data_IF_439029296789
#
_entry.id   IF_439029296789
#
_cell.length_a   1.000
_cell.length_b   1.000
_cell.length_c   1.000
_cell.angle_alpha   90.00
_cell.angle_beta   90.00
_cell.angle_gamma   90.00
#
_symmetry.space_group_name_H-M   'P 1'
#
loop_
_entity.id
_entity.type
_entity.pdbx_description
1 polymer ?
#
# COMPACT_ATOMS: atom_id res chain seq x y z
N UNK A 1 -28.31 19.58 -7.21
CA UNK A 1 -28.52 20.43 -6.09
C UNK A 1 -30.26 21.07 -5.73
N UNK A 2 -29.98 20.78 -4.64
CA UNK A 2 -31.98 21.11 -4.51
C UNK A 2 -32.06 21.79 -2.72
N UNK A 3 -32.83 22.42 -3.09
CA UNK A 3 -32.68 23.87 -1.71
C UNK A 3 -33.75 23.84 -1.02
N UNK A 4 -34.19 23.14 0.47
CA UNK A 4 -35.11 23.06 1.31
C UNK A 4 -34.83 24.37 1.88
N UNK A 5 -36.11 24.88 2.36
CA UNK A 5 -36.34 25.98 2.93
C UNK A 5 -37.42 25.69 4.06
N UNK A 6 -36.77 25.71 5.47
CA UNK A 6 -37.31 25.36 6.68
C UNK A 6 -36.69 26.84 7.45
N UNK A 7 -38.26 27.63 7.88
CA UNK A 7 -37.89 28.54 9.12
C UNK A 7 -36.87 29.51 8.76
N UNK A 8 -37.10 30.48 7.99
CA UNK A 8 -36.75 31.58 8.11
C UNK A 8 -35.31 31.97 7.90
N UNK A 9 -34.08 31.02 8.30
CA UNK A 9 -33.05 31.49 8.37
C UNK A 9 -32.02 30.52 6.96
N UNK A 10 -30.77 31.08 6.63
CA UNK A 10 -30.02 30.58 5.65
C UNK A 10 -29.36 29.93 6.14
N UNK A 11 -29.49 29.04 6.56
CA UNK A 11 -27.98 27.88 7.19
C UNK A 11 -27.50 26.83 5.98
N UNK A 12 -26.53 26.96 6.02
CA UNK A 12 -25.43 26.43 4.74
C UNK A 12 -25.28 24.91 5.36
N UNK A 13 -26.36 23.85 5.31
CA UNK A 13 -26.05 22.55 5.62
C UNK A 13 -25.10 21.98 4.53
N UNK A 14 -23.94 22.30 4.28
CA UNK A 14 -23.55 21.53 3.27
C UNK A 14 -23.19 19.65 3.82
N UNK A 15 -23.88 19.47 3.00
CA UNK A 15 -24.13 17.84 2.44
C UNK A 15 -22.68 17.50 1.60
N UNK A 16 -21.69 17.78 2.73
CA UNK A 16 -20.73 16.98 2.13
C UNK A 16 -20.81 15.72 2.25
N UNK A 17 -21.03 15.17 1.11
CA UNK A 17 -21.29 13.43 1.14
C UNK A 17 -19.58 13.03 1.65
N UNK A 18 -19.09 12.63 2.35
CA UNK A 18 -17.27 12.31 1.96
C UNK A 18 -16.88 11.43 1.21
N UNK A 19 -16.48 11.91 0.32
CA UNK A 19 -15.98 11.47 -1.10
C UNK A 19 -14.59 10.67 -0.04
N UNK A 20 -15.44 9.26 -0.07
CA UNK A 20 -14.53 8.51 0.94
C UNK A 20 -13.23 8.24 -0.24
N UNK A 21 -12.34 8.45 0.05
CA UNK A 21 -10.75 8.93 -0.96
C UNK A 21 -10.38 7.53 -0.49
N UNK A 22 -10.81 6.62 -1.50
CA UNK A 22 -10.32 5.42 -0.92
C UNK A 22 -8.74 5.21 -1.52
N UNK A 23 -7.82 4.48 -0.70
CA UNK A 23 -6.44 4.21 -1.11
C UNK A 23 -6.62 3.07 -1.50
N UNK A 24 -6.60 2.94 -3.37
CA UNK A 24 -6.71 2.03 -3.86
C UNK A 24 -5.32 1.26 -3.93
N UNK A 25 -4.55 0.86 -2.94
CA UNK A 25 -3.58 -0.40 -2.92
C UNK A 25 -3.38 -1.36 -4.31
N UNK A 26 -2.92 -1.10 -5.34
CA UNK A 26 -2.79 -2.14 -6.59
C UNK A 26 -2.51 -3.16 -6.30
N UNK A 27 -2.74 -4.34 -5.86
CA UNK A 27 -2.36 -5.09 -5.37
C UNK A 27 -1.98 -6.37 -6.18
N UNK A 28 -2.15 -5.66 -7.99
CA UNK A 28 -1.35 -6.44 -8.94
C UNK A 28 -0.06 -6.43 -9.20
N UNK A 29 0.24 -5.34 -8.63
CA UNK A 29 2.21 -5.34 -8.84
C UNK A 29 2.44 -5.64 -7.59
N UNK A 30 1.73 -6.65 -6.09
CA UNK A 30 2.82 -7.28 -5.56
C UNK A 30 2.86 -8.94 -6.24
N UNK A 31 2.05 -9.26 -7.02
CA UNK A 31 2.25 -10.24 -7.61
C UNK A 31 3.11 -10.80 -9.02
N UNK A 32 3.97 -9.55 -9.52
CA UNK A 32 4.73 -9.58 -10.68
C UNK A 32 6.28 -9.13 -9.95
N UNK A 33 6.41 -9.46 -8.54
CA UNK A 33 8.11 -8.61 -8.10
C UNK A 33 8.92 -9.94 -8.95
N UNK A 34 9.94 -9.48 -9.49
CA UNK A 34 11.05 -10.28 -9.96
C UNK A 34 12.32 -9.60 -9.49
N UNK A 35 12.32 -8.33 -9.01
CA UNK A 35 14.05 -7.85 -8.98
C UNK A 35 13.66 -7.19 -7.55
N UNK A 36 14.87 -6.84 -7.34
CA UNK A 36 15.59 -6.44 -5.93
C UNK A 36 14.55 -5.08 -5.80
N UNK A 37 14.37 -4.02 -7.20
CA UNK A 37 13.92 -2.53 -7.19
C UNK A 37 12.00 -2.39 -7.21
N UNK A 38 11.85 -3.91 -7.82
CA UNK A 38 10.04 -3.91 -7.49
C UNK A 38 10.47 -4.21 -6.48
N UNK A 39 10.12 -5.56 -5.80
CA UNK A 39 10.25 -5.64 -4.53
C UNK A 39 10.27 -4.49 -3.29
N UNK A 40 11.60 -4.14 -3.31
CA UNK A 40 11.68 -2.31 -2.40
C UNK A 40 10.56 -1.57 -2.90
N UNK A 41 10.23 -1.34 -3.87
CA UNK A 41 8.92 -0.80 -4.35
C UNK A 41 7.64 -0.43 -4.03
N UNK A 42 7.62 -2.01 -3.90
CA UNK A 42 6.26 -2.66 -3.28
C UNK A 42 6.49 -2.61 -2.18
N UNK A 43 7.10 -2.71 -1.21
CA UNK A 43 7.60 -2.71 0.23
C UNK A 43 7.57 -1.09 0.80
N UNK A 44 7.52 -0.61 -0.31
CA UNK A 44 7.73 1.37 0.19
C UNK A 44 6.39 1.31 -0.38
N UNK A 45 5.14 1.40 -1.24
CA UNK A 45 3.55 1.44 -1.48
C UNK A 45 3.04 1.03 0.15
N UNK A 46 3.46 -0.27 0.33
CA UNK A 46 2.64 -0.66 1.28
C UNK A 46 2.79 0.23 2.77
N UNK A 47 4.29 0.92 2.80
CA UNK A 47 4.73 1.60 4.34
C UNK A 47 4.10 3.31 3.98
N UNK A 48 3.30 3.28 2.82
CA UNK A 48 2.86 4.80 2.48
C UNK A 48 2.66 5.86 3.47
N UNK A 49 3.32 7.40 3.48
CA UNK A 49 3.56 8.19 4.67
C UNK A 49 2.49 8.51 5.47
N UNK A 50 1.74 8.10 5.27
CA UNK A 50 0.69 8.06 5.94
C UNK A 50 0.62 7.39 7.27
N UNK A 51 1.00 6.41 7.28
CA UNK A 51 1.05 5.18 8.51
C UNK A 51 -0.32 3.95 8.33
N UNK A 52 -0.86 5.09 7.34
CA UNK A 52 -2.20 3.64 8.00
C UNK A 52 -1.97 2.25 7.86
N UNK A 53 -0.83 1.97 7.01
CA UNK A 53 -0.34 0.50 7.09
C UNK A 53 0.86 0.67 7.66
N UNK A 54 0.89 -0.09 9.25
CA UNK A 54 1.70 -0.01 9.49
C UNK A 54 2.79 -1.07 9.43
N UNK A 55 4.29 -1.15 9.20
CA UNK A 55 5.06 -2.10 9.06
C UNK A 55 4.76 -3.43 9.89
N UNK A 56 4.21 -4.21 8.90
CA UNK A 56 4.26 -5.47 9.47
C UNK A 56 5.64 -6.13 10.06
N UNK A 57 5.67 -7.13 10.57
CA UNK A 57 7.10 -7.52 11.34
C UNK A 57 7.39 -8.55 9.82
N UNK A 58 6.60 -9.14 9.61
CA UNK A 58 7.16 -9.54 8.40
C UNK A 58 7.81 -8.95 7.13
N UNK A 59 7.22 -8.16 6.89
CA UNK A 59 7.50 -7.16 5.76
C UNK A 59 9.39 -6.45 6.16
N UNK A 60 9.09 -5.97 7.68
CA UNK A 60 10.42 -5.45 7.98
C UNK A 60 11.45 -6.76 7.78
N UNK A 61 11.04 -7.68 8.00
CA UNK A 61 11.97 -9.19 7.88
C UNK A 61 12.59 -9.63 6.68
N UNK A 62 11.54 -9.42 5.31
CA UNK A 62 11.76 -9.77 3.98
C UNK A 62 12.87 -8.12 3.59
N UNK A 63 12.56 -6.97 4.14
CA UNK A 63 13.31 -5.91 4.01
C UNK A 63 15.02 -6.29 4.73
N UNK A 64 15.07 -6.53 6.02
CA UNK A 64 16.12 -6.92 6.07
C UNK A 64 16.82 -8.27 5.32
N UNK A 65 16.12 -9.14 4.75
CA UNK A 65 16.81 -9.98 4.40
C UNK A 65 17.46 -9.96 2.86
N UNK A 66 16.77 -8.97 2.35
CA UNK A 66 16.89 -8.58 1.10
C UNK A 66 18.22 -7.43 1.12
N UNK A 67 18.23 -6.79 1.99
CA UNK A 67 19.33 -6.30 2.45
C UNK A 67 20.51 -5.84 2.94
N UNK A 68 20.93 -7.99 3.63
CA UNK A 68 21.75 -8.45 3.71
C UNK A 68 22.73 -9.77 2.57
N UNK A 69 21.45 -9.76 1.62
CA UNK A 69 21.74 -10.26 0.44
C UNK A 69 22.23 -9.50 -0.44
N UNK A 70 23.74 -9.47 -0.92
CA UNK A 70 24.49 -8.50 -1.98
C UNK A 70 23.87 -8.52 -3.60
N UNK A 71 22.55 -8.47 -4.00
CA UNK A 71 22.28 -8.47 -4.76
C UNK A 71 22.11 -6.68 -5.59
N UNK A 72 22.26 -6.89 -7.04
CA UNK A 72 22.08 -5.64 -7.69
C UNK A 72 20.61 -5.27 -7.85
N UNK A 73 20.45 -4.13 -7.73
CA UNK A 73 19.29 -3.69 -7.89
C UNK A 73 18.29 -3.97 -9.23
N UNK A 74 18.22 -4.23 -9.80
CA UNK A 74 17.90 -4.76 -11.08
C UNK A 74 17.94 -6.53 -11.89
N UNK A 75 18.79 -7.12 -10.81
CA UNK A 75 19.26 -8.31 -10.37
C UNK A 75 17.87 -9.09 -9.92
N UNK A 76 17.65 -10.48 -10.48
CA UNK A 76 16.82 -11.18 -9.70
C UNK A 76 16.88 -11.22 -8.47
N UNK A 77 16.01 -11.62 -7.71
CA UNK A 77 16.04 -11.75 -6.31
C UNK A 77 15.30 -13.28 -6.05
N UNK A 78 16.64 -14.45 -4.73
CA UNK A 78 16.35 -15.44 -4.75
C UNK A 78 15.24 -15.88 -4.60
N UNK A 79 14.96 -17.07 -4.62
CA UNK A 79 13.84 -17.76 -4.79
C UNK A 79 13.13 -17.87 -2.77
N UNK A 80 13.87 -17.77 -2.12
CA UNK A 80 14.26 -17.72 -0.53
C UNK A 80 12.89 -16.49 -0.34
N UNK A 81 13.34 -15.75 -1.07
CA UNK A 81 12.78 -14.32 -0.60
C UNK A 81 11.46 -14.13 -1.19
N UNK A 82 11.61 -14.51 -2.42
CA UNK A 82 10.16 -14.29 -3.63
C UNK A 82 9.36 -15.66 -2.84
N UNK A 83 9.55 -16.66 -2.65
CA UNK A 83 8.41 -17.50 -2.26
C UNK A 83 7.88 -16.63 -0.19
N UNK A 84 8.83 -16.58 0.22
CA UNK A 84 8.65 -15.54 1.82
C UNK A 84 7.60 -14.77 1.26
N UNK A 85 7.65 -13.69 0.23
CA UNK A 85 6.86 -12.40 -0.76
C UNK A 85 5.61 -12.68 -0.93
N UNK A 86 5.67 -14.34 -1.82
CA UNK A 86 4.55 -14.22 -2.38
C UNK A 86 3.23 -15.68 -0.99
N UNK A 87 3.79 -15.84 -0.25
CA UNK A 87 3.25 -16.41 0.77
C UNK A 87 2.52 -15.11 1.69
N UNK A 88 3.36 -13.88 1.49
CA UNK A 88 2.63 -13.01 2.63
C UNK A 88 1.47 -12.42 1.27
N UNK A 89 1.52 -11.85 -0.09
CA UNK A 89 1.06 -11.79 -0.71
C UNK A 89 -0.53 -12.26 -0.95
N UNK A 90 -0.34 -13.95 -0.58
CA UNK A 90 -1.39 -14.90 -0.50
C UNK A 90 -2.05 -15.20 0.47
N UNK A 91 -1.57 -14.55 1.86
CA UNK A 91 -2.55 -14.36 3.03
C UNK A 91 -2.69 -12.84 3.36
N UNK A 92 -2.60 -12.00 2.38
CA UNK A 92 -2.85 -10.82 2.84
C UNK A 92 -4.11 -10.57 1.63
#
# INVERSE_FOLDING_TARGET
MQKLRIRGETAWIVLESPSRDMLKLNISKFKSVTTKRELLSAIASIFDPLGILSPTIRLKIILQVLWKDNVSWDDPIPNTILNSWEEFTSQA
#
